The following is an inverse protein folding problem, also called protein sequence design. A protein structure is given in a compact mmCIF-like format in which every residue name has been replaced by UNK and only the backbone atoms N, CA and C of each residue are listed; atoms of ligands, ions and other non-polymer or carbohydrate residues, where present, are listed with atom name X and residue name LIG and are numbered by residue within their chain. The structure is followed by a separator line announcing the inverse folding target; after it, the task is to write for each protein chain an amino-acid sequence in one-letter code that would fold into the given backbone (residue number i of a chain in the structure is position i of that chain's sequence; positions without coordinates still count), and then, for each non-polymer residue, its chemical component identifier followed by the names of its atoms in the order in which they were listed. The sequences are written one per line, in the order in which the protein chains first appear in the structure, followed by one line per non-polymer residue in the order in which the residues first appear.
data_IF_716032212770
#
_entry.id   IF_716032212770
#
_cell.length_a   1.000
_cell.length_b   1.000
_cell.length_c   1.000
_cell.angle_alpha   90.00
_cell.angle_beta   90.00
_cell.angle_gamma   90.00
#
_symmetry.space_group_name_H-M   'P 1'
#
loop_
_entity.id
_entity.type
_entity.pdbx_description
1 polymer ?
#
# COMPACT_ATOMS: atom_id res chain seq x y z
N UNK A 1 -48.25 -20.11 -4.06
CA UNK A 1 -47.95 -18.77 -3.16
C UNK A 1 -46.59 -18.97 -3.30
N UNK A 2 -45.03 -19.12 -4.32
CA UNK A 2 -44.31 -19.58 -3.31
C UNK A 2 -43.07 -19.60 -4.41
N UNK A 3 -42.71 -18.65 -5.25
CA UNK A 3 -42.11 -18.40 -6.91
C UNK A 3 -41.48 -17.10 -6.45
N UNK A 4 -41.13 -16.28 -5.28
CA UNK A 4 -40.33 -15.26 -5.61
C UNK A 4 -38.71 -15.37 -4.84
N UNK A 5 -38.85 -16.37 -3.89
CA UNK A 5 -37.57 -16.61 -3.32
C UNK A 5 -36.19 -17.04 -3.72
N UNK A 6 -36.51 -17.35 -5.42
CA UNK A 6 -35.27 -17.90 -5.98
C UNK A 6 -34.21 -16.86 -6.67
N UNK A 7 -35.14 -15.68 -7.29
CA UNK A 7 -34.42 -15.08 -8.29
C UNK A 7 -33.46 -14.04 -7.02
N UNK A 8 -34.27 -13.59 -6.27
CA UNK A 8 -33.12 -12.88 -4.43
C UNK A 8 -32.13 -13.51 -4.25
N UNK A 9 -31.95 -14.87 -4.19
CA UNK A 9 -30.79 -15.86 -3.87
C UNK A 9 -29.45 -15.73 -4.93
N UNK A 10 -30.33 -15.96 -6.03
CA UNK A 10 -29.64 -15.76 -7.58
C UNK A 10 -28.53 -14.50 -7.36
N UNK A 11 -29.44 -13.76 -7.35
CA UNK A 11 -28.62 -12.27 -7.78
C UNK A 11 -27.67 -11.82 -6.36
N UNK A 12 -28.06 -12.14 -5.29
CA UNK A 12 -27.39 -11.94 -3.85
C UNK A 12 -25.64 -12.94 -4.00
N UNK A 13 -25.88 -13.96 -4.60
CA UNK A 13 -24.66 -14.80 -5.05
C UNK A 13 -24.30 -14.38 -6.40
N UNK A 14 -24.73 -13.70 -7.36
CA UNK A 14 -23.81 -13.13 -8.20
C UNK A 14 -22.76 -12.10 -7.64
N UNK A 15 -23.62 -11.44 -7.09
CA UNK A 15 -22.73 -9.82 -6.50
C UNK A 15 -21.74 -10.06 -5.49
N UNK A 16 -21.76 -11.09 -4.61
CA UNK A 16 -20.82 -11.77 -4.08
C UNK A 16 -19.76 -12.25 -4.93
N UNK A 17 -20.09 -13.06 -5.53
CA UNK A 17 -18.64 -13.64 -6.38
C UNK A 17 -17.98 -12.35 -7.30
N UNK A 18 -19.02 -11.42 -8.03
CA UNK A 18 -18.31 -10.91 -8.74
C UNK A 18 -17.45 -9.60 -7.75
N UNK A 19 -17.77 -9.06 -6.24
CA UNK A 19 -17.05 -8.27 -5.63
C UNK A 19 -15.81 -9.05 -4.80
N UNK A 20 -15.95 -10.41 -4.60
CA UNK A 20 -14.72 -11.48 -4.64
C UNK A 20 -13.76 -11.40 -5.54
N UNK A 21 -14.44 -11.34 -6.74
CA UNK A 21 -13.16 -11.51 -7.81
C UNK A 21 -12.28 -10.09 -8.38
N UNK A 22 -13.59 -9.04 -8.17
CA UNK A 22 -12.57 -7.63 -8.35
C UNK A 22 -11.82 -7.63 -7.50
N UNK A 23 -11.86 -7.88 -5.77
CA UNK A 23 -10.97 -7.84 -4.50
C UNK A 23 -9.92 -8.38 -5.23
N UNK A 24 -10.29 -9.90 -5.85
CA UNK A 24 -9.10 -10.71 -5.78
C UNK A 24 -7.81 -10.40 -6.98
N UNK A 25 -8.56 -9.70 -7.90
CA UNK A 25 -7.56 -8.79 -9.02
C UNK A 25 -7.13 -8.14 -8.81
N UNK A 26 -7.32 -6.79 -8.04
CA UNK A 26 -7.26 -5.67 -7.16
C UNK A 26 -5.69 -6.29 -6.70
N UNK A 27 -5.97 -7.31 -5.45
CA UNK A 27 -4.69 -7.52 -4.95
C UNK A 27 -3.59 -8.03 -6.16
N UNK A 28 -3.99 -8.70 -7.10
CA UNK A 28 -2.82 -9.82 -7.71
C UNK A 28 -2.00 -8.10 -8.66
N UNK A 29 -3.30 -7.29 -8.91
CA UNK A 29 -2.56 -6.05 -9.69
C UNK A 29 -1.43 -5.27 -8.88
N UNK A 30 -1.99 -4.77 -7.65
CA UNK A 30 -1.21 -4.19 -6.43
C UNK A 30 0.16 -5.03 -6.14
N UNK A 31 0.18 -6.32 -5.99
CA UNK A 31 1.19 -7.35 -5.36
C UNK A 31 2.49 -7.28 -6.57
N UNK A 32 2.24 -6.94 -8.15
CA UNK A 32 2.78 -6.86 -8.98
C UNK A 32 3.60 -6.22 -9.28
N UNK A 33 3.02 -4.53 -8.33
CA UNK A 33 3.47 -3.59 -8.92
C UNK A 33 4.24 -3.17 -7.20
N UNK A 34 4.02 -3.68 -6.63
CA UNK A 34 4.61 -3.60 -4.94
C UNK A 34 6.38 -4.44 -5.46
N UNK A 35 5.86 -5.79 -5.02
CA UNK A 35 7.34 -6.40 -5.96
C UNK A 35 8.01 -5.72 -6.45
N UNK A 36 7.88 -5.28 -7.69
CA UNK A 36 9.36 -4.85 -8.62
C UNK A 36 9.82 -3.27 -7.60
N UNK A 37 8.61 -2.72 -7.41
CA UNK A 37 8.53 -1.31 -6.84
C UNK A 37 9.97 -1.50 -5.52
N UNK A 38 9.50 -2.48 -4.76
CA UNK A 38 10.15 -2.76 -3.42
C UNK A 38 11.81 -3.28 -3.50
N UNK A 39 11.90 -4.19 -4.33
CA UNK A 39 13.21 -4.70 -5.18
C UNK A 39 13.39 -3.13 -5.79
N UNK A 40 13.27 -2.69 -6.40
CA UNK A 40 14.12 -1.44 -7.03
C UNK A 40 14.33 -0.41 -6.14
N UNK A 41 13.51 -0.21 -4.89
CA UNK A 41 13.84 0.73 -3.54
C UNK A 41 15.18 -0.03 -3.00
N UNK A 42 15.11 -1.32 -2.86
CA UNK A 42 15.99 -1.96 -1.81
C UNK A 42 17.29 -1.90 -2.74
N UNK A 43 17.34 -2.40 -4.18
CA UNK A 43 18.43 -2.23 -5.00
C UNK A 43 19.00 -0.95 -4.89
N UNK A 44 18.55 0.66 -5.20
CA UNK A 44 18.88 1.87 -5.21
C UNK A 44 19.57 1.87 -3.97
N UNK A 45 19.23 2.21 -2.75
CA UNK A 45 19.39 1.71 -1.42
C UNK A 45 20.90 1.12 -1.08
N UNK A 46 20.75 -0.06 -1.47
CA UNK A 46 21.94 -0.87 -1.41
C UNK A 46 23.10 -0.60 -2.20
N UNK A 47 22.71 0.20 -3.53
CA UNK A 47 23.89 0.49 -4.19
C UNK A 47 24.37 1.80 -3.87
N UNK A 48 23.49 2.89 -2.85
CA UNK A 48 23.90 4.16 -2.22
C UNK A 48 24.76 3.81 -0.90
N UNK A 49 24.30 2.99 -0.34
CA UNK A 49 24.65 2.56 0.72
C UNK A 49 26.43 1.59 0.59
N UNK A 50 26.50 0.90 -0.46
CA UNK A 50 27.87 0.68 -0.67
C UNK A 50 28.95 1.40 -1.33
N UNK A 51 28.20 2.78 -1.95
CA UNK A 51 28.95 3.29 -2.72
C UNK A 51 29.42 4.91 -1.58
N UNK A 52 30.37 4.42 -1.07
CA UNK A 52 30.95 5.33 0.18
C UNK A 52 31.30 6.20 -0.30
N UNK A 53 32.32 6.74 -1.54
CA UNK A 53 32.00 8.05 -2.21
C UNK A 53 30.60 9.33 -1.95
N UNK A 54 29.54 8.38 -2.73
CA UNK A 54 28.11 9.43 -2.95
C UNK A 54 27.64 10.05 -1.29
N UNK A 55 27.71 9.29 -0.13
CA UNK A 55 27.41 9.48 1.33
C UNK A 55 28.12 11.29 1.53
N UNK A 56 28.59 11.62 1.07
CA UNK A 56 29.61 12.61 1.08
C UNK A 56 28.82 14.21 0.46
N UNK A 57 27.90 13.79 -0.32
CA UNK A 57 27.36 14.80 -1.34
C UNK A 57 25.51 14.88 -0.37
N UNK A 58 25.68 15.96 0.11
CA UNK A 58 23.84 16.10 1.08
C UNK A 58 22.68 16.01 0.17
N UNK A 59 23.02 15.76 -1.41
CA UNK A 59 21.95 15.20 -2.34
C UNK A 59 21.89 13.76 -2.45
N UNK A 60 23.17 13.46 -1.80
CA UNK A 60 22.91 11.30 -1.94
C UNK A 60 21.92 11.17 -0.27
N UNK A 61 22.31 11.88 0.24
CA UNK A 61 21.66 12.10 2.34
C UNK A 61 19.99 12.10 1.94
N UNK A 62 19.33 13.42 0.80
CA UNK A 62 18.46 13.18 1.22
C UNK A 62 17.52 12.34 -0.14
N UNK A 63 18.46 11.69 -0.93
CA UNK A 63 17.84 10.38 -1.74
C UNK A 63 17.41 9.65 -0.76
N UNK A 64 18.55 9.24 0.09
CA UNK A 64 18.66 8.02 1.18
C UNK A 64 17.30 7.92 1.55
N UNK A 65 16.82 9.32 2.28
CA UNK A 65 15.64 9.70 2.99
C UNK A 65 14.22 9.30 2.39
N UNK A 66 14.23 10.08 0.98
CA UNK A 66 12.82 10.26 0.16
C UNK A 66 13.04 8.50 -0.17
N UNK A 67 13.85 7.65 -0.50
CA UNK A 67 13.58 6.17 -0.27
C UNK A 67 13.27 5.13 0.64
N UNK A 68 14.03 5.42 1.65
CA UNK A 68 13.26 5.38 2.72
C UNK A 68 11.84 5.31 3.28
N UNK A 69 11.59 6.61 3.06
CA UNK A 69 9.95 7.28 3.05
C UNK A 69 9.19 6.39 2.34
N UNK A 70 9.40 6.08 1.08
CA UNK A 70 8.84 5.76 0.11
C UNK A 70 8.54 4.28 0.10
N UNK A 71 9.41 3.46 0.63
CA UNK A 71 9.58 2.43 1.43
C UNK A 71 8.29 1.20 2.44
N UNK A 72 8.65 3.27 2.93
CA UNK A 72 7.52 3.21 4.45
C UNK A 72 6.10 3.04 4.07
N UNK A 73 5.74 4.13 3.45
CA UNK A 73 4.68 4.67 2.57
C UNK A 73 4.30 3.29 2.17
N UNK A 74 4.83 1.81 1.43
CA UNK A 74 4.63 1.51 0.48
C UNK A 74 4.25 -0.09 1.54
N UNK A 75 5.17 -0.44 2.64
CA UNK A 75 4.71 -0.98 3.61
C UNK A 75 3.47 -1.04 4.38
N UNK A 76 3.11 0.43 5.05
CA UNK A 76 2.49 0.89 5.53
C UNK A 76 0.65 0.36 4.98
N UNK A 77 1.16 0.92 3.38
CA UNK A 77 -0.28 0.94 2.68
C UNK A 77 -0.47 -0.90 2.25
N UNK A 78 0.70 -1.39 1.95
CA UNK A 78 0.51 -3.15 1.96
C UNK A 78 -0.34 -4.14 3.76
N UNK A 79 0.66 -3.36 4.72
CA UNK A 79 0.17 -4.13 5.82
C UNK A 79 -1.66 -3.47 6.01
N UNK A 80 -1.79 -2.40 5.71
CA UNK A 80 -3.43 -2.05 5.50
C UNK A 80 -4.11 -2.52 4.53
N UNK A 81 -3.69 -3.06 3.36
CA UNK A 81 -4.51 -3.88 2.44
C UNK A 81 -4.47 -5.58 3.13
N UNK A 82 -3.38 -5.94 3.56
CA UNK A 82 -3.88 -7.35 4.04
C UNK A 82 -4.45 -7.57 5.24
N UNK A 83 -4.55 -6.25 6.32
CA UNK A 83 -5.30 -6.58 7.43
C UNK A 83 -6.97 -5.74 6.35
N UNK A 84 -7.18 -5.26 5.66
CA UNK A 84 -8.71 -5.16 5.27
C UNK A 84 -9.04 -6.26 5.05
N UNK A 85 -8.30 -7.19 3.76
CA UNK A 85 -8.43 -8.21 3.10
C UNK A 85 -8.41 -9.56 4.29
N UNK A 86 -8.19 -9.45 5.68
CA UNK A 86 -8.46 -10.57 6.24
C UNK A 86 -9.75 -10.09 7.58
N UNK A 87 -10.49 -9.39 7.65
CA UNK A 87 -11.29 -8.47 8.51
C UNK A 87 -12.55 -8.03 7.85
N UNK A 88 -12.60 -7.45 6.49
CA UNK A 88 -13.31 -7.38 5.86
C UNK A 88 -13.72 -5.51 6.65
N UNK A 89 -13.50 -5.25 7.65
CA UNK A 89 -13.54 -3.90 8.29
C UNK A 89 -12.30 -3.30 7.49
N UNK A 90 -13.07 -1.72 7.99
CA UNK A 90 -11.74 -0.28 7.27
C UNK A 90 -10.79 -0.13 8.83
N UNK A 91 -10.01 -0.54 8.40
CA UNK A 91 -9.00 0.05 8.95
C UNK A 91 -8.93 0.66 10.03
N UNK A 92 -9.45 1.13 11.29
CA UNK A 92 -8.90 2.48 11.88
C UNK A 92 -6.99 2.76 11.93
N UNK A 93 -6.68 3.69 11.46
CA UNK A 93 -5.44 3.98 10.92
C UNK A 93 -4.77 3.83 12.29
N UNK A 94 -4.12 3.05 12.82
CA UNK A 94 -3.22 3.19 13.67
C UNK A 94 -2.80 4.59 13.96
N UNK A 95 -3.40 5.31 14.98
CA UNK A 95 -3.61 6.94 15.44
C UNK A 95 -1.98 7.46 15.07
N UNK A 96 -0.88 7.13 15.23
CA UNK A 96 0.12 7.08 15.50
C UNK A 96 0.90 6.99 14.10
N UNK A 97 0.50 6.17 12.70
CA UNK A 97 0.83 5.82 11.52
C UNK A 97 -0.03 7.64 10.67
N UNK A 98 -0.86 7.94 11.57
CA UNK A 98 -2.13 9.23 10.44
C UNK A 98 -1.10 10.50 11.19
N UNK A 99 -0.76 10.50 12.33
CA UNK A 99 0.15 11.79 12.94
C UNK A 99 1.18 11.73 11.78
N UNK A 100 1.95 10.92 11.97
CA UNK A 100 3.25 11.05 11.02
C UNK A 100 2.77 11.09 9.64
N UNK A 101 2.08 10.63 9.07
CA UNK A 101 1.77 10.98 7.77
C UNK A 101 0.93 12.22 7.81
N UNK A 102 0.14 13.08 8.90
CA UNK A 102 0.08 14.19 8.95
C UNK A 102 1.04 15.32 8.51
N UNK A 103 2.19 14.99 9.43
CA UNK A 103 3.29 16.20 9.46
C UNK A 103 4.27 15.88 8.34
N UNK A 104 4.44 14.86 7.63
CA UNK A 104 5.04 14.86 6.05
C UNK A 104 3.88 15.48 5.51
N UNK A 105 2.77 15.54 5.26
CA UNK A 105 1.93 16.30 4.44
C UNK A 105 2.31 17.64 4.88
N UNK A 106 1.56 17.94 6.05
CA UNK A 106 2.14 19.56 6.66
C UNK A 106 3.59 20.21 6.36
N UNK A 107 4.27 19.24 6.14
CA UNK A 107 5.95 19.58 5.77
C UNK A 107 5.98 20.23 4.23
N UNK A 108 5.04 19.19 3.71
CA UNK A 108 5.24 19.75 1.80
C UNK A 108 4.56 20.76 1.54
N UNK A 109 3.40 20.80 2.46
CA UNK A 109 2.40 21.92 1.94
C UNK A 109 3.24 23.37 2.45
N UNK A 110 3.99 23.75 3.44
CA UNK A 110 4.72 24.69 3.71
C UNK A 110 5.97 24.71 3.20
N UNK A 111 6.34 23.83 2.12
CA UNK A 111 7.73 24.18 1.32
C UNK A 111 7.02 25.11 -0.36
#
# INVERSE_FOLDING_TARGET
MSTVDNSSNEDLSIFDVDTQQFYSTQFWVFLFLIIPSLIGCLFALYHLLLNRNLRRELHNYAMIILLLINLFYSLTNISCFIHYFRTFETFTIIPVLRLIWGYVDWQIETI
#
